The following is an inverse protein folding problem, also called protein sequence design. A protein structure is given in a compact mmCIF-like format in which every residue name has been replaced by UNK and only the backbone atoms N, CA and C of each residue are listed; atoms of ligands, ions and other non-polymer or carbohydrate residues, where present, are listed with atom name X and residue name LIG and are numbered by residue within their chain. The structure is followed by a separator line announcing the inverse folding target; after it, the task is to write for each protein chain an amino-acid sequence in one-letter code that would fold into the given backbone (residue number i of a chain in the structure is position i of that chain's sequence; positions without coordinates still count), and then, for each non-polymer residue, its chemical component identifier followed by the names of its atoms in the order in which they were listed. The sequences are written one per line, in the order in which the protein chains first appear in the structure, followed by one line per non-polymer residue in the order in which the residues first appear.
data_IF_339131678506
#
_entry.id   IF_339131678506
#
_cell.length_a   1.000
_cell.length_b   1.000
_cell.length_c   1.000
_cell.angle_alpha   90.00
_cell.angle_beta   90.00
_cell.angle_gamma   90.00
#
_symmetry.space_group_name_H-M   'P 1'
#
loop_
_entity.id
_entity.type
_entity.pdbx_description
1 polymer ?
#
# COMPACT_ATOMS: atom_id res chain seq x y z
N UNK A 1 23.79 51.01 72.99
CA UNK A 1 23.67 51.05 71.84
C UNK A 1 22.06 49.77 70.95
N UNK A 2 20.89 50.65 70.52
CA UNK A 2 20.01 50.04 69.83
C UNK A 2 19.82 50.35 68.10
N UNK A 3 19.92 49.07 67.01
CA UNK A 3 18.94 49.58 66.66
C UNK A 3 18.77 48.24 65.67
N UNK A 4 17.61 47.12 66.20
CA UNK A 4 17.38 45.86 64.73
C UNK A 4 16.46 46.65 63.78
N UNK A 5 16.99 46.25 62.69
CA UNK A 5 15.77 46.88 62.06
C UNK A 5 15.24 45.09 61.29
N UNK A 6 14.59 44.88 61.31
CA UNK A 6 13.96 43.49 60.46
C UNK A 6 13.28 43.64 59.68
N UNK A 7 14.00 43.60 57.85
CA UNK A 7 13.20 43.76 57.16
C UNK A 7 12.70 42.41 56.57
N UNK A 8 10.90 42.81 56.76
CA UNK A 8 10.16 41.21 56.04
C UNK A 8 9.94 40.79 55.05
N UNK A 9 10.37 39.43 55.20
CA UNK A 9 9.90 38.65 54.04
C UNK A 9 8.67 38.89 53.33
N UNK A 10 8.10 38.70 52.45
CA UNK A 10 6.75 38.95 51.28
C UNK A 10 7.49 38.43 49.96
N UNK A 11 7.54 37.31 49.69
CA UNK A 11 7.63 36.41 48.48
C UNK A 11 6.16 36.41 47.99
N UNK A 12 5.64 36.91 47.88
CA UNK A 12 4.04 36.93 46.87
C UNK A 12 3.83 36.73 46.00
N UNK A 13 3.86 35.61 45.18
CA UNK A 13 2.79 35.45 44.29
C UNK A 13 3.00 34.61 43.16
N UNK A 14 1.61 33.42 43.64
CA UNK A 14 2.04 32.36 42.76
C UNK A 14 1.74 32.29 41.60
N UNK A 15 2.58 32.21 40.67
CA UNK A 15 2.74 32.39 39.15
C UNK A 15 1.72 30.41 39.18
N UNK A 16 0.92 30.68 38.54
CA UNK A 16 0.06 29.72 37.86
C UNK A 16 0.71 28.86 36.88
N UNK A 17 0.66 27.33 37.47
CA UNK A 17 1.16 25.59 36.99
C UNK A 17 -0.17 25.78 35.66
N UNK A 18 0.48 26.46 34.45
CA UNK A 18 -0.42 26.34 33.29
C UNK A 18 0.31 24.98 32.57
N UNK A 19 0.43 24.12 32.96
CA UNK A 19 0.47 23.27 32.13
C UNK A 19 -0.59 22.05 32.90
N UNK A 20 -1.23 22.05 32.49
CA UNK A 20 -2.60 21.11 32.21
C UNK A 20 -2.64 20.92 31.26
N UNK A 21 -2.49 19.31 31.04
CA UNK A 21 -2.93 18.20 30.02
C UNK A 21 -2.76 18.63 29.25
N UNK A 22 -2.11 18.88 27.77
CA UNK A 22 -2.25 18.78 26.78
C UNK A 22 -1.71 17.64 25.88
N UNK A 23 -2.02 16.31 26.81
CA UNK A 23 -1.64 15.09 26.43
C UNK A 23 -2.03 14.85 25.11
N UNK A 24 -0.47 14.86 24.28
CA UNK A 24 -0.22 14.40 22.71
C UNK A 24 -1.13 13.29 22.49
N UNK A 25 -2.50 14.05 21.33
CA UNK A 25 -3.06 13.52 20.53
C UNK A 25 -2.32 12.94 19.31
N UNK A 26 -1.37 12.24 19.02
CA UNK A 26 -0.77 11.72 18.10
C UNK A 26 -1.63 10.77 17.05
N UNK A 27 -2.03 11.57 16.89
CA UNK A 27 -3.20 10.88 15.49
C UNK A 27 -2.60 9.51 15.13
N UNK A 28 -3.59 8.34 15.76
CA UNK A 28 -3.31 7.25 14.85
C UNK A 28 -3.72 7.62 13.59
N UNK A 29 -3.71 8.40 12.59
CA UNK A 29 -3.92 8.21 11.18
C UNK A 29 -3.55 6.98 10.33
N UNK A 30 -3.54 5.99 10.45
CA UNK A 30 -2.97 5.11 9.62
C UNK A 30 -3.69 5.16 8.03
N UNK A 31 -2.19 5.61 7.02
CA UNK A 31 -2.32 6.19 5.95
C UNK A 31 -2.69 5.37 5.05
N UNK A 32 -4.17 5.52 4.65
CA UNK A 32 -5.12 4.88 3.33
C UNK A 32 -4.53 3.66 2.86
N UNK A 33 -2.93 4.49 2.04
CA UNK A 33 -2.15 3.59 1.49
C UNK A 33 -1.39 2.32 1.78
N UNK A 34 -1.36 2.32 3.17
CA UNK A 34 -1.17 0.67 4.18
C UNK A 34 -1.74 -0.04 4.05
N UNK A 35 -3.48 0.16 4.22
CA UNK A 35 -4.30 -0.55 4.37
C UNK A 35 -5.11 -1.24 2.72
N UNK A 36 -4.78 -0.03 1.66
CA UNK A 36 -4.99 -1.07 0.58
C UNK A 36 -3.98 -1.64 0.30
N UNK A 37 -2.85 -1.80 0.66
CA UNK A 37 -1.76 -2.95 -0.01
C UNK A 37 -1.70 -3.98 0.87
N UNK A 38 -1.89 -3.99 1.98
CA UNK A 38 -2.56 -5.05 3.31
C UNK A 38 -3.67 -5.93 2.20
N UNK A 39 -4.55 -5.09 1.94
CA UNK A 39 -5.81 -5.46 1.30
C UNK A 39 -5.58 -6.60 -0.15
N UNK A 40 -4.76 -5.64 -0.86
CA UNK A 40 -4.10 -6.07 -2.23
C UNK A 40 -3.54 -7.25 -1.69
N UNK A 41 -2.31 -7.40 -0.78
CA UNK A 41 -1.28 -8.94 -0.83
C UNK A 41 -2.34 -9.72 -0.15
N UNK A 42 -3.44 -9.49 0.02
CA UNK A 42 -4.40 -10.68 0.67
C UNK A 42 -5.06 -11.36 -0.54
N UNK A 43 -5.36 -10.64 -1.53
CA UNK A 43 -5.84 -11.17 -2.69
C UNK A 43 -4.72 -11.82 -3.44
N UNK A 44 -3.67 -11.33 -3.48
CA UNK A 44 -2.54 -12.21 -4.52
C UNK A 44 -2.14 -13.40 -3.34
N UNK A 45 -2.50 -13.46 -2.28
CA UNK A 45 -2.22 -15.15 -1.06
C UNK A 45 -3.40 -15.83 -1.73
N UNK A 46 -4.44 -15.18 -1.98
CA UNK A 46 -6.13 -16.02 -1.84
C UNK A 46 -5.39 -16.41 -3.56
N UNK A 47 -5.08 -15.57 -4.55
CA UNK A 47 -4.54 -16.57 -5.94
C UNK A 47 -4.12 -17.64 -5.79
N UNK A 48 -2.68 -17.26 -4.85
CA UNK A 48 -1.79 -18.24 -5.28
C UNK A 48 -2.24 -19.40 -4.66
N UNK A 49 -3.35 -19.26 -3.29
CA UNK A 49 -4.00 -20.59 -2.84
C UNK A 49 -5.05 -20.93 -4.48
N UNK A 50 -5.29 -20.93 -5.55
CA UNK A 50 -5.56 -20.84 -6.64
C UNK A 50 -7.31 -20.13 -6.98
N UNK A 51 -7.36 -19.69 -5.53
CA UNK A 51 -8.75 -18.68 -5.93
C UNK A 51 -8.52 -16.71 -6.84
N UNK A 52 -8.19 -17.22 -7.90
CA UNK A 52 -7.82 -16.05 -8.55
C UNK A 52 -8.98 -14.74 -9.02
N UNK A 53 -10.18 -15.39 -8.85
CA UNK A 53 -11.16 -14.65 -9.20
C UNK A 53 -11.53 -12.89 -9.09
N UNK A 54 -10.96 -13.00 -7.32
CA UNK A 54 -11.17 -11.99 -6.81
C UNK A 54 -10.27 -10.81 -7.22
N UNK A 55 -8.67 -11.39 -7.29
CA UNK A 55 -7.49 -10.09 -7.80
C UNK A 55 -7.62 -9.96 -9.22
N UNK A 56 -8.17 -10.69 -10.11
CA UNK A 56 -8.57 -9.74 -11.31
C UNK A 56 -9.51 -9.25 -11.42
N UNK A 57 -10.76 -9.41 -11.00
CA UNK A 57 -11.91 -8.42 -11.04
C UNK A 57 -10.97 -7.09 -10.33
N UNK A 58 -10.30 -6.78 -9.39
CA UNK A 58 -9.93 -6.05 -8.66
C UNK A 58 -8.69 -5.31 -9.62
N UNK A 59 -7.56 -5.79 -10.62
CA UNK A 59 -6.82 -5.39 -10.85
C UNK A 59 -7.65 -4.67 -12.39
N UNK A 60 -8.73 -5.29 -12.99
CA UNK A 60 -9.39 -5.07 -14.43
C UNK A 60 -9.86 -4.08 -13.42
N UNK A 61 -10.51 -3.83 -12.81
CA UNK A 61 -11.48 -2.37 -11.75
C UNK A 61 -10.18 -1.58 -11.72
N UNK A 62 -9.15 -1.47 -11.00
CA UNK A 62 -8.57 -0.46 -10.91
C UNK A 62 -7.70 0.21 -12.00
N UNK A 63 -7.29 -0.79 -13.17
CA UNK A 63 -6.59 -0.28 -14.13
C UNK A 63 -7.63 0.18 -15.27
N UNK A 64 -8.90 0.44 -15.07
CA UNK A 64 -10.07 1.27 -15.84
C UNK A 64 -9.78 2.60 -15.08
N UNK A 65 -10.23 2.37 -13.32
CA UNK A 65 -10.13 3.84 -12.78
C UNK A 65 -9.21 4.42 -12.73
N UNK A 66 -7.65 3.87 -12.31
CA UNK A 66 -6.66 4.78 -11.51
C UNK A 66 -5.30 4.68 -12.36
N UNK A 67 -5.31 2.90 -12.95
CA UNK A 67 -4.39 2.98 -13.45
C UNK A 67 -3.47 1.51 -12.68
N UNK A 68 -2.52 1.48 -13.34
CA UNK A 68 -1.62 0.27 -12.63
C UNK A 68 -0.27 0.40 -12.09
N UNK A 69 0.15 -0.23 -10.96
CA UNK A 69 1.96 0.17 -10.79
C UNK A 69 2.47 -0.86 -11.63
N UNK A 70 3.90 -1.27 -12.21
CA UNK A 70 4.61 -1.93 -13.13
C UNK A 70 4.36 -2.85 -12.47
N UNK A 71 4.58 -3.21 -10.54
CA UNK A 71 4.03 -4.40 -10.17
C UNK A 71 3.00 -4.79 -10.27
N UNK A 72 1.80 -4.33 -9.98
CA UNK A 72 0.32 -4.68 -10.10
C UNK A 72 0.03 -5.37 -11.60
N UNK A 73 0.33 -4.80 -13.05
CA UNK A 73 0.75 -5.09 -14.59
C UNK A 73 1.71 -6.51 -14.38
N UNK A 74 2.65 -6.71 -13.69
CA UNK A 74 3.64 -8.10 -13.92
C UNK A 74 2.28 -9.68 -12.68
N UNK A 75 1.62 -8.99 -11.87
CA UNK A 75 0.62 -9.32 -11.30
C UNK A 75 -0.98 -9.71 -11.87
N UNK A 76 -0.81 -8.98 -12.43
CA UNK A 76 -1.82 -9.33 -13.89
C UNK A 76 -1.60 -10.31 -14.60
N UNK A 77 -1.06 -10.21 -15.06
CA UNK A 77 -0.34 -11.29 -16.12
C UNK A 77 0.19 -12.66 -15.73
N UNK A 78 0.84 -12.57 -14.69
CA UNK A 78 0.88 -13.50 -13.48
C UNK A 78 -0.16 -14.55 -13.39
N UNK A 79 -1.57 -13.65 -12.72
CA UNK A 79 -2.39 -14.28 -12.15
C UNK A 79 -3.29 -14.65 -13.38
N UNK A 80 -3.23 -13.93 -14.60
CA UNK A 80 -4.12 -14.67 -15.26
C UNK A 80 -3.43 -15.56 -16.14
N UNK A 81 -2.25 -15.89 -16.00
CA UNK A 81 -1.65 -17.05 -16.79
C UNK A 81 -2.28 -18.31 -15.76
N UNK A 82 -2.46 -17.95 -14.57
CA UNK A 82 -2.67 -19.00 -13.30
C UNK A 82 -4.20 -19.38 -13.46
N UNK A 83 -5.01 -18.77 -14.28
CA UNK A 83 -6.47 -18.79 -14.66
C UNK A 83 -6.44 -19.36 -15.64
N UNK A 84 -5.42 -19.41 -16.60
CA UNK A 84 -5.59 -20.28 -17.93
C UNK A 84 -6.10 -19.44 -18.71
N UNK A 85 -6.11 -17.68 -18.66
CA UNK A 85 -6.74 -16.66 -19.93
C UNK A 85 -5.49 -16.53 -20.23
N UNK A 86 -6.03 -17.53 -21.07
CA UNK A 86 -4.12 -16.85 -22.13
C UNK A 86 -4.28 -16.09 -23.37
N UNK A 87 -5.69 -15.55 -23.66
CA UNK A 87 -6.04 -14.04 -24.17
C UNK A 87 -5.74 -13.07 -23.80
N UNK A 88 -6.36 -13.08 -22.54
CA UNK A 88 -5.60 -12.22 -21.62
C UNK A 88 -4.85 -11.53 -21.22
N UNK A 89 -3.74 -12.68 -21.01
CA UNK A 89 -2.25 -12.69 -21.02
C UNK A 89 -1.19 -11.86 -22.28
N UNK A 90 -1.58 -12.19 -23.26
CA UNK A 90 -1.21 -11.89 -24.54
C UNK A 90 -2.00 -9.91 -24.72
N UNK A 91 -3.01 -10.12 -24.39
CA UNK A 91 -3.54 -8.93 -24.79
C UNK A 91 -2.84 -8.10 -23.51
N UNK A 92 -2.78 -7.67 -22.39
CA UNK A 92 -1.83 -6.92 -21.34
C UNK A 92 -0.21 -7.24 -21.72
N UNK A 93 -0.02 -8.12 -22.22
CA UNK A 93 1.28 -8.28 -22.52
C UNK A 93 1.96 -7.43 -23.87
N UNK A 94 1.11 -7.30 -24.86
CA UNK A 94 1.26 -6.50 -26.21
C UNK A 94 0.96 -4.49 -25.62
N UNK A 95 0.25 -4.88 -24.63
CA UNK A 95 -0.13 -3.15 -23.68
C UNK A 95 1.17 -3.01 -23.00
N UNK A 96 1.76 -3.80 -22.19
CA UNK A 96 2.60 -3.30 -21.39
C UNK A 96 4.00 -3.89 -21.41
N UNK A 97 4.09 -4.93 -22.40
CA UNK A 97 5.37 -6.08 -22.63
C UNK A 97 6.61 -5.30 -22.62
N UNK A 98 6.80 -4.02 -22.95
CA UNK A 98 7.74 -3.05 -23.48
C UNK A 98 8.33 -3.05 -21.68
N UNK A 99 7.46 -2.22 -20.86
CA UNK A 99 7.82 -2.00 -19.33
C UNK A 99 8.62 -3.49 -18.87
N UNK A 100 7.53 -4.30 -19.08
CA UNK A 100 7.82 -5.77 -18.07
C UNK A 100 8.87 -6.37 -18.94
N UNK A 101 9.71 -6.64 -19.93
CA UNK A 101 10.79 -7.38 -20.79
C UNK A 101 11.59 -7.72 -19.69
N UNK A 102 12.06 -6.77 -18.77
CA UNK A 102 12.84 -7.53 -17.66
C UNK A 102 12.71 -8.31 -16.54
N UNK A 103 11.11 -8.08 -16.57
CA UNK A 103 10.27 -9.53 -15.71
C UNK A 103 10.15 -10.89 -16.17
N UNK A 104 11.32 -11.60 -16.01
CA UNK A 104 11.46 -13.04 -16.31
C UNK A 104 9.65 -14.02 -16.07
N UNK A 105 9.30 -13.80 -14.71
CA UNK A 105 8.00 -14.34 -14.88
C UNK A 105 6.51 -13.74 -15.79
N UNK A 106 6.73 -12.63 -15.90
CA UNK A 106 6.03 -11.95 -16.99
C UNK A 106 6.57 -12.26 -18.47
N UNK A 107 7.64 -12.41 -18.94
CA UNK A 107 7.64 -13.15 -19.89
C UNK A 107 7.82 -14.55 -20.28
N UNK A 108 7.99 -15.60 -19.59
CA UNK A 108 7.78 -16.42 -19.67
C UNK A 108 5.97 -17.16 -19.41
N UNK A 109 5.43 -16.27 -18.56
CA UNK A 109 3.53 -16.58 -18.78
C UNK A 109 3.52 -16.13 -19.97
N UNK A 110 3.68 -14.65 -20.76
CA UNK A 110 3.41 -14.53 -21.97
C UNK A 110 3.68 -15.34 -23.65
N UNK A 111 4.58 -16.01 -23.11
CA UNK A 111 5.84 -16.80 -24.09
C UNK A 111 4.65 -18.37 -23.91
N UNK A 112 4.03 -18.88 -23.03
CA UNK A 112 3.31 -19.76 -22.91
C UNK A 112 1.51 -19.72 -23.07
N UNK A 113 1.15 -18.38 -22.88
CA UNK A 113 0.31 -17.92 -23.38
C UNK A 113 0.22 -17.75 -25.09
N UNK A 114 1.35 -17.40 -25.02
CA UNK A 114 1.47 -17.35 -27.45
C UNK A 114 1.62 -18.80 -27.81
N UNK A 115 2.24 -19.51 -26.64
CA UNK A 115 2.39 -21.34 -27.53
C UNK A 115 0.98 -22.07 -27.24
N UNK A 116 0.03 -21.74 -26.30
CA UNK A 116 -0.94 -22.48 -26.37
C UNK A 116 -2.33 -21.82 -27.19
N UNK A 117 -2.26 -20.61 -27.49
CA UNK A 117 -3.01 -20.05 -28.44
C UNK A 117 -3.12 -20.57 -30.24
N UNK A 118 -1.36 -21.08 -30.26
CA UNK A 118 -1.48 -21.52 -31.26
C UNK A 118 -1.99 -22.87 -31.56
N UNK A 119 -1.72 -23.67 -30.42
CA UNK A 119 -2.22 -25.41 -30.17
C UNK A 119 -3.64 -25.60 -30.80
#
# INVERSE_FOLDING_TARGET
MPKVNSRSLRFTERHATKYAASLLFIGLSLPATALADERYDALIRQARSGDTAPVLAYLSQRRAQEGLSLQQRADYIQVAGWAGHDEEVVALWRADGAALQRDSASLATAARAYRNLKQ
#
